data_IF_852830754315
#
_entry.id   IF_852830754315
#
_cell.length_a   1.000
_cell.length_b   1.000
_cell.length_c   1.000
_cell.angle_alpha   90.00
_cell.angle_beta   90.00
_cell.angle_gamma   90.00
#
_symmetry.space_group_name_H-M   'P 1'
#
loop_
_entity.id
_entity.type
_entity.pdbx_description
1 polymer ?
#
# COMPACT_ATOMS: atom_id res chain seq x y z
N UNK A 1 -11.37 -14.27 8.70
CA UNK A 1 -12.03 -15.51 7.68
C UNK A 1 -10.15 -15.28 6.95
N UNK A 2 -10.18 -16.68 6.28
CA UNK A 2 -9.14 -17.01 5.40
C UNK A 2 -9.27 -16.78 3.89
N UNK A 3 -8.77 -15.90 3.27
CA UNK A 3 -8.58 -16.20 1.97
C UNK A 3 -8.06 -17.10 1.16
N UNK A 4 -8.29 -17.81 0.01
CA UNK A 4 -7.85 -18.40 -0.75
C UNK A 4 -6.62 -17.95 -1.74
N UNK A 5 -5.32 -17.80 -1.62
CA UNK A 5 -4.18 -17.29 -2.34
C UNK A 5 -4.06 -17.94 -3.58
N UNK A 6 -4.14 -18.74 -3.76
CA UNK A 6 -3.90 -20.00 -5.24
C UNK A 6 -3.37 -19.20 -6.14
N UNK A 7 -4.40 -18.10 -6.30
CA UNK A 7 -4.48 -17.13 -7.95
C UNK A 7 -3.47 -15.56 -7.72
N UNK A 8 -3.24 -15.67 -6.18
CA UNK A 8 -2.64 -14.46 -6.05
C UNK A 8 -1.55 -14.07 -7.07
N UNK A 9 -0.68 -14.65 -7.18
CA UNK A 9 0.94 -14.63 -7.85
C UNK A 9 0.60 -14.88 -8.91
N UNK A 10 -0.74 -15.34 -9.63
CA UNK A 10 -1.27 -15.53 -11.07
C UNK A 10 -2.00 -14.16 -11.71
N UNK A 11 -2.67 -13.89 -11.29
CA UNK A 11 -3.69 -12.87 -11.34
C UNK A 11 -4.23 -12.43 -10.05
N UNK A 12 -3.96 -10.87 -9.77
CA UNK A 12 -4.62 -10.46 -8.74
C UNK A 12 -6.42 -10.31 -8.53
N UNK A 13 -6.75 -9.90 -10.29
CA UNK A 13 -8.07 -9.64 -10.31
C UNK A 13 -8.93 -10.97 -9.98
N UNK A 14 -8.26 -12.32 -10.09
CA UNK A 14 -8.98 -13.69 -10.21
C UNK A 14 -8.83 -13.98 -8.97
N UNK A 15 -8.25 -13.50 -8.16
CA UNK A 15 -7.81 -13.36 -6.63
C UNK A 15 -9.03 -12.72 -6.02
N UNK A 16 -9.47 -11.81 -6.42
CA UNK A 16 -10.30 -10.47 -6.05
C UNK A 16 -11.62 -11.22 -6.12
N UNK A 17 -11.71 -11.88 -7.28
CA UNK A 17 -12.84 -12.44 -7.86
C UNK A 17 -13.07 -14.04 -6.82
N UNK A 18 -12.29 -14.92 -6.39
CA UNK A 18 -12.48 -15.58 -6.32
C UNK A 18 -12.84 -15.77 -4.88
N UNK A 19 -12.59 -14.59 -4.06
CA UNK A 19 -12.47 -14.52 -2.75
C UNK A 19 -13.85 -13.97 -2.33
N UNK A 20 -14.68 -13.43 -3.18
CA UNK A 20 -15.97 -12.73 -2.19
C UNK A 20 -15.50 -11.50 -1.73
N UNK A 21 -14.63 -10.90 -1.78
CA UNK A 21 -13.64 -9.73 -0.61
C UNK A 21 -15.08 -9.00 0.05
N UNK A 22 -15.08 -8.99 0.96
CA UNK A 22 -16.24 -7.56 1.68
C UNK A 22 -15.37 -6.10 2.49
N UNK A 23 -15.91 -5.36 1.77
CA UNK A 23 -15.09 -3.82 2.21
C UNK A 23 -16.83 -2.95 2.63
N UNK A 24 -16.16 -2.29 4.44
CA UNK A 24 -17.22 -1.08 4.39
C UNK A 24 -17.25 -0.18 3.54
N UNK A 25 -16.27 0.12 2.83
CA UNK A 25 -16.10 0.80 2.12
C UNK A 25 -16.27 1.06 0.43
N UNK A 26 -16.03 1.55 -0.46
CA UNK A 26 -16.30 1.32 -2.02
C UNK A 26 -14.58 0.48 -2.52
N UNK A 27 -13.96 0.53 -1.87
CA UNK A 27 -12.43 0.03 -1.83
C UNK A 27 -12.13 -0.65 -1.34
N UNK A 28 -10.78 -0.88 -1.67
CA UNK A 28 -9.92 -2.41 -1.69
C UNK A 28 -8.39 -2.13 -2.09
N UNK A 29 -7.32 -2.24 -1.26
CA UNK A 29 -6.19 -2.29 -1.59
C UNK A 29 -5.50 -3.78 -1.50
N UNK A 30 -4.66 -3.98 -2.44
CA UNK A 30 -3.86 -5.21 -2.45
C UNK A 30 -2.60 -4.98 -2.42
N UNK A 31 -1.18 -5.23 -2.16
CA UNK A 31 -0.36 -5.28 -2.20
C UNK A 31 0.50 -6.37 -2.44
N UNK A 32 1.42 -6.84 -3.39
CA UNK A 32 2.10 -8.29 -4.12
C UNK A 32 3.40 -7.75 -3.71
N UNK A 33 3.81 -8.38 -2.52
CA UNK A 33 5.45 -8.30 -2.25
C UNK A 33 5.97 -9.04 -3.15
N UNK A 34 6.02 -10.20 -3.63
CA UNK A 34 6.56 -10.52 -4.53
C UNK A 34 6.64 -9.65 -6.31
N UNK A 35 6.04 -9.34 -6.34
CA UNK A 35 5.65 -8.57 -8.10
C UNK A 35 5.84 -6.67 -7.82
N UNK A 36 5.84 -6.40 -6.06
CA UNK A 36 6.31 -5.30 -5.76
C UNK A 36 5.03 -4.17 -6.31
N UNK A 37 4.01 -4.30 -6.44
CA UNK A 37 2.82 -3.45 -7.31
C UNK A 37 2.04 -3.34 -5.89
N UNK A 38 1.02 -2.17 -5.60
CA UNK A 38 -0.19 -1.99 -4.95
C UNK A 38 -1.17 -1.68 -5.93
N UNK A 39 -2.36 -2.48 -5.78
CA UNK A 39 -3.50 -3.01 -6.67
C UNK A 39 -4.65 -1.91 -5.54
N UNK A 40 -5.77 -0.97 -6.32
CA UNK A 40 -6.54 -0.17 -5.88
C UNK A 40 -7.99 -0.61 -6.54
N UNK A 41 -8.72 -1.51 -6.17
CA UNK A 41 -9.98 -1.86 -6.46
C UNK A 41 -11.11 -0.74 -6.01
N UNK A 42 -12.35 -0.56 -7.13
CA UNK A 42 -13.39 0.13 -6.35
C UNK A 42 -14.76 -0.90 -7.01
N UNK A 43 -15.34 -0.59 -5.93
CA UNK A 43 -16.14 -1.47 -5.71
C UNK A 43 -17.73 -1.17 -6.87
N UNK A 44 -17.95 -1.49 -8.09
CA UNK A 44 -18.95 -0.81 -8.84
C UNK A 44 -19.95 -2.05 -9.39
N UNK A 45 -20.87 -2.53 -8.63
CA UNK A 45 -21.38 -3.59 -9.08
C UNK A 45 -20.71 -4.71 -9.39
N UNK A 46 -19.74 -5.01 -8.64
CA UNK A 46 -18.22 -5.81 -8.66
C UNK A 46 -17.51 -5.07 -8.36
N UNK A 47 -15.79 -5.63 -8.36
CA UNK A 47 -15.09 -4.92 -8.20
C UNK A 47 -14.08 -5.00 -9.21
N UNK A 48 -13.56 -3.69 -9.38
CA UNK A 48 -12.75 -3.01 -11.03
C UNK A 48 -11.58 -2.45 -10.39
N UNK A 49 -10.60 -2.91 -11.14
CA UNK A 49 -9.27 -2.23 -10.90
C UNK A 49 -9.01 -0.89 -11.33
N UNK A 50 -9.23 0.41 -10.33
CA UNK A 50 -8.93 1.41 -10.74
C UNK A 50 -7.63 2.04 -11.22
N UNK A 51 -6.50 0.87 -10.23
CA UNK A 51 -4.89 1.54 -10.53
C UNK A 51 -3.99 0.24 -9.83
N UNK A 52 -3.10 0.14 -10.82
CA UNK A 52 -1.81 -0.49 -10.27
C UNK A 52 -0.54 0.13 -10.08
N UNK A 53 0.44 0.59 -9.43
CA UNK A 53 1.39 1.26 -9.04
C UNK A 53 2.55 0.31 -8.73
N UNK A 54 3.69 0.82 -9.13
CA UNK A 54 4.94 0.13 -8.47
C UNK A 54 4.95 0.46 -7.25
N UNK A 55 5.71 -0.75 -6.48
CA UNK A 55 5.89 -0.13 -5.20
C UNK A 55 6.95 -0.89 -4.40
N UNK A 56 7.78 0.15 -3.26
CA UNK A 56 8.80 -0.52 -2.90
C UNK A 56 8.53 -1.35 -1.45
N UNK A 57 9.28 -2.23 -1.17
CA UNK A 57 8.46 -3.27 -0.16
C UNK A 57 9.83 -3.23 0.99
N UNK A 58 9.80 -3.87 1.94
CA UNK A 58 10.51 -3.98 2.61
C UNK A 58 11.86 -4.95 2.42
N UNK A 59 13.04 -4.92 2.63
CA UNK A 59 13.94 -5.66 2.72
C UNK A 59 13.80 -7.03 3.52
N UNK A 60 14.70 -7.87 2.90
CA UNK A 60 14.84 -9.31 3.64
C UNK A 60 14.81 -9.45 5.24
N UNK A 61 15.23 -8.41 5.96
CA UNK A 61 15.92 -8.38 7.07
C UNK A 61 14.62 -7.50 7.48
N UNK A 62 13.89 -6.45 6.93
CA UNK A 62 13.16 -5.91 7.61
C UNK A 62 11.81 -6.18 6.62
N UNK A 63 11.03 -7.51 6.07
CA UNK A 63 10.13 -7.51 5.74
C UNK A 63 8.83 -6.77 5.88
N UNK A 64 8.16 -6.14 4.92
CA UNK A 64 6.57 -5.80 4.93
C UNK A 64 5.81 -7.00 5.44
N UNK A 65 4.74 -6.38 6.44
CA UNK A 65 4.16 -7.43 7.17
C UNK A 65 3.17 -8.12 5.91
N UNK A 66 2.70 -9.42 6.14
CA UNK A 66 1.82 -10.54 5.31
C UNK A 66 0.73 -10.11 6.37
N UNK A 67 -0.56 -10.13 5.94
CA UNK A 67 -2.20 -10.76 6.26
C UNK A 67 -2.99 -9.89 5.50
N UNK A 68 -4.11 -9.71 6.35
CA UNK A 68 -5.39 -8.47 6.22
C UNK A 68 -5.51 -7.66 7.05
N UNK A 69 -5.30 -6.03 7.06
CA UNK A 69 -5.85 -4.49 7.70
C UNK A 69 -6.68 -4.51 7.28
N UNK A 70 -6.62 -3.16 7.84
CA UNK A 70 -7.73 -1.95 7.61
C UNK A 70 -6.99 -0.64 7.94
N UNK A 71 -7.18 0.32 6.77
CA UNK A 71 -6.78 1.80 7.07
C UNK A 71 -7.32 2.01 8.16
N UNK A 72 -5.83 3.06 8.54
CA UNK A 72 -6.25 3.46 10.22
C UNK A 72 -6.09 4.92 9.77
N UNK A 73 -4.96 5.34 10.94
CA UNK A 73 -4.84 7.10 10.89
C UNK A 73 -3.95 7.45 9.96
N UNK A 74 -3.70 9.14 9.17
CA UNK A 74 -3.23 9.23 8.09
C UNK A 74 -2.64 10.87 8.83
N UNK A 75 -1.53 10.97 7.96
CA UNK A 75 -0.56 12.15 8.38
C UNK A 75 -0.09 12.41 6.98
N UNK A 76 0.19 14.14 6.92
CA UNK A 76 0.31 14.59 5.57
C UNK A 76 1.42 14.57 5.57
N UNK A 77 2.92 14.46 6.49
CA UNK A 77 4.26 13.90 6.38
C UNK A 77 4.35 13.34 7.66
N UNK A 78 5.38 12.23 7.41
CA UNK A 78 5.99 11.92 8.63
C UNK A 78 7.71 12.23 8.36
N UNK A 79 8.12 13.06 9.43
CA UNK A 79 9.87 13.22 9.57
C UNK A 79 10.74 12.91 10.39
N UNK A 80 11.77 12.44 10.59
CA UNK A 80 12.91 11.92 10.56
C UNK A 80 14.00 13.22 10.79
N UNK A 81 15.24 12.99 11.44
CA UNK A 81 16.02 13.78 11.80
C UNK A 81 17.42 13.94 9.95
N UNK A 82 16.78 12.63 9.38
CA UNK A 82 17.47 13.28 7.77
C UNK A 82 16.56 12.69 6.77
N UNK A 83 15.55 12.72 7.04
CA UNK A 83 14.99 12.34 5.96
C UNK A 83 13.29 12.03 6.47
N UNK A 84 12.08 12.33 5.53
CA UNK A 84 11.14 12.90 5.91
C UNK A 84 9.91 11.99 5.03
N UNK A 85 8.70 11.50 4.75
CA UNK A 85 8.01 10.79 3.80
C UNK A 85 6.68 11.92 3.97
N UNK A 86 5.66 11.98 2.82
CA UNK A 86 4.94 12.31 2.99
C UNK A 86 3.70 11.73 2.41
N UNK A 87 2.53 12.24 2.99
CA UNK A 87 1.21 11.25 2.34
C UNK A 87 1.18 9.42 3.07
N UNK A 88 1.59 9.70 4.47
CA UNK A 88 1.39 8.40 5.17
C UNK A 88 -0.09 7.86 5.65
N UNK A 89 -0.20 6.64 5.11
CA UNK A 89 -1.63 5.88 5.26
C UNK A 89 -1.30 4.89 6.07
N UNK A 90 -1.98 5.03 7.71
CA UNK A 90 -1.46 3.64 8.60
C UNK A 90 -2.21 2.54 7.76
N UNK A 91 -1.28 0.88 8.29
CA UNK A 91 -1.97 -0.12 7.72
C UNK A 91 -1.74 -0.62 8.84
N UNK A 92 -1.10 -0.84 9.62
CA UNK A 92 -1.22 -1.75 11.33
C UNK A 92 0.49 -1.18 11.68
N UNK A 93 0.71 -1.14 12.98
CA UNK A 93 1.30 -0.40 13.60
C UNK A 93 2.08 0.12 13.24
N UNK A 94 3.31 0.20 12.91
CA UNK A 94 4.42 1.08 12.34
C UNK A 94 4.34 1.34 10.79
N UNK A 95 3.74 0.22 10.19
CA UNK A 95 3.59 0.14 8.88
C UNK A 95 3.03 1.08 8.50
N UNK A 96 3.50 1.48 7.25
CA UNK A 96 2.17 3.13 6.35
C UNK A 96 2.79 3.07 5.04
N UNK A 97 1.54 2.65 4.03
CA UNK A 97 1.48 3.25 2.76
C UNK A 97 2.16 4.77 2.70
N UNK A 98 3.15 5.29 2.06
CA UNK A 98 3.58 6.44 2.25
C UNK A 98 4.30 7.26 0.76
N UNK A 99 4.93 8.24 0.32
CA UNK A 99 5.68 8.13 -0.82
C UNK A 99 7.06 8.24 -0.58
N UNK A 100 8.21 8.23 -1.65
CA UNK A 100 8.74 8.29 -1.70
C UNK A 100 10.21 9.17 -0.91
N UNK A 101 11.41 8.82 -0.46
CA UNK A 101 11.86 9.73 0.54
C UNK A 101 12.00 11.31 -0.04
N UNK A 102 12.67 11.73 0.66
CA UNK A 102 12.81 13.54 0.78
C UNK A 102 13.80 13.84 1.72
N UNK A 103 14.50 14.51 1.86
CA UNK A 103 15.01 15.38 2.71
C UNK A 103 14.27 15.51 4.31
N UNK A 104 15.07 16.10 5.45
CA UNK A 104 14.38 16.09 6.54
C UNK A 104 13.17 17.24 6.63
N UNK A 105 13.19 18.09 5.58
CA UNK A 105 12.41 19.23 5.35
C UNK A 105 11.22 19.44 4.10
N UNK A 106 11.11 18.05 3.67
CA UNK A 106 10.48 17.80 2.39
C UNK A 106 10.15 18.46 1.45
N UNK A 107 11.74 19.02 1.31
CA UNK A 107 12.10 19.83 -0.12
C UNK A 107 12.24 18.85 -1.33
N UNK A 108 13.45 18.48 -1.04
CA UNK A 108 14.40 17.79 -2.02
C UNK A 108 14.03 16.26 -1.60
N UNK A 109 14.13 15.50 -2.80
CA UNK A 109 13.89 14.12 -3.17
C UNK A 109 15.08 13.54 -2.63
N UNK A 110 15.40 12.43 -1.83
CA UNK A 110 16.43 11.70 -1.29
C UNK A 110 16.46 10.44 -1.86
N UNK A 111 15.36 9.65 -1.76
CA UNK A 111 15.26 8.15 -2.70
C UNK A 111 14.32 8.27 -3.71
N UNK A 112 13.92 8.26 -4.67
CA UNK A 112 12.94 7.91 -5.61
C UNK A 112 12.81 6.44 -6.11
N UNK A 113 13.53 5.40 -5.39
CA UNK A 113 13.25 3.90 -5.76
C UNK A 113 12.30 3.79 -5.84
N UNK A 114 11.54 3.13 -7.06
CA UNK A 114 10.10 2.22 -6.45
C UNK A 114 10.67 0.71 -7.11
N UNK A 115 9.43 -0.36 -7.19
CA UNK A 115 9.96 -1.65 -7.48
C UNK A 115 10.87 -2.50 -7.16
N UNK A 116 11.14 -2.19 -5.64
CA UNK A 116 12.41 -3.09 -5.04
C UNK A 116 11.88 -3.09 -4.03
N UNK A 117 12.75 -4.02 -2.92
CA UNK A 117 12.51 -4.54 -1.90
C UNK A 117 13.86 -3.80 -0.57
N UNK A 118 13.77 -2.91 -0.31
CA UNK A 118 15.12 -2.20 0.49
C UNK A 118 14.42 -1.21 1.61
N UNK A 119 13.08 -1.00 1.77
CA UNK A 119 12.46 -0.49 2.87
C UNK A 119 12.87 -1.15 3.85
N UNK A 120 12.16 -0.45 5.43
CA UNK A 120 12.04 -0.95 6.71
C UNK A 120 11.28 -1.52 7.20
N UNK A 121 10.02 -1.99 5.75
CA UNK A 121 8.26 -2.77 6.28
C UNK A 121 7.60 -1.69 6.18
N UNK A 122 7.29 -0.28 5.75
CA UNK A 122 6.48 0.49 4.84
C UNK A 122 6.78 0.37 3.68
N UNK A 123 5.68 0.39 3.02
CA UNK A 123 5.47 0.56 1.67
C UNK A 123 5.48 1.80 0.69
N UNK A 124 6.12 2.12 0.31
CA UNK A 124 6.88 3.26 -0.44
C UNK A 124 6.16 3.16 -2.16
N UNK A 125 5.39 4.53 -2.28
CA UNK A 125 4.62 4.75 -3.94
C UNK A 125 5.35 6.19 -4.18
N UNK A 126 5.40 5.80 -5.26
CA UNK A 126 5.12 7.72 -5.84
C UNK A 126 4.34 8.59 -5.09
N UNK A 127 4.61 9.52 -5.16
CA UNK A 127 4.23 10.80 -4.07
C UNK A 127 2.85 10.90 -4.75
N UNK A 128 3.08 10.81 -5.96
CA UNK A 128 0.94 11.03 -6.91
C UNK A 128 0.07 9.99 -6.09
N UNK A 129 0.65 8.68 -6.41
CA UNK A 129 -0.28 7.31 -6.03
C UNK A 129 -0.34 7.49 -4.22
N UNK A 130 0.57 7.95 -3.27
CA UNK A 130 0.35 7.95 -1.97
C UNK A 130 -0.33 9.48 -1.74
N UNK A 131 -0.47 10.35 -2.28
CA UNK A 131 -1.39 11.23 -1.95
C UNK A 131 -2.84 10.93 -2.48
N UNK A 132 -3.25 10.08 -3.44
CA UNK A 132 -4.42 9.54 -3.44
C UNK A 132 -5.00 8.72 -2.88
N UNK A 133 -3.88 7.99 -2.18
CA UNK A 133 -4.37 6.96 -1.21
C UNK A 133 -5.22 8.09 -0.08
N UNK A 134 -3.71 9.09 0.39
CA UNK A 134 -4.29 9.83 1.49
C UNK A 134 -5.48 10.71 1.15
N UNK A 135 -5.98 10.96 0.19
CA UNK A 135 -7.38 12.06 0.07
C UNK A 135 -8.80 11.18 -0.31
N UNK A 136 -8.21 9.81 -0.83
CA UNK A 136 -9.54 9.04 -1.66
C UNK A 136 -10.03 7.78 -0.66
N UNK A 137 -8.80 7.00 0.13
CA UNK A 137 -9.16 5.81 0.71
C UNK A 137 -9.62 6.17 2.12
N UNK A 138 -10.84 5.67 2.61
CA UNK A 138 -11.08 6.25 4.23
C UNK A 138 -10.62 5.09 5.19
N UNK A 139 -10.71 5.80 6.23
CA UNK A 139 -10.13 4.30 7.46
C UNK A 139 -11.94 3.67 7.43
N UNK A 140 -10.60 2.24 7.21
CA UNK A 140 -11.73 0.83 7.66
C UNK A 140 -11.67 0.43 6.47
N UNK A 141 -11.23 1.09 5.36
CA UNK A 141 -10.83 0.17 3.69
C UNK A 141 -10.16 -0.83 4.40
N UNK A 142 -10.19 -2.29 3.70
CA UNK A 142 -9.83 -3.29 3.74
C UNK A 142 -8.58 -3.44 3.01
N UNK A 143 -7.32 -3.79 3.53
CA UNK A 143 -5.97 -3.96 2.61
C UNK A 143 -5.28 -5.70 2.89
N UNK A 144 -5.31 -6.10 1.64
CA UNK A 144 -4.67 -7.43 1.70
C UNK A 144 -2.81 -7.51 1.21
N UNK A 145 -2.57 -8.01 1.96
CA UNK A 145 -0.48 -7.85 1.48
C UNK A 145 -0.24 -9.25 1.74
N UNK A 146 0.55 -9.74 0.70
CA UNK A 146 1.12 -11.02 0.78
C UNK A 146 2.09 -11.44 -0.40
#
# INVERSE_FOLDING_TARGET
>A
MAYNYDKFDKSITEFVKENNIQSSTDYLLITSLKDKFTYVYEYKNGWELEYKWSSTVGKSSTPTIKGVFSVGIKYPAIGGNTSSVKYATNIVDDYYYHSIIYDDKGFNIKDDRLGVAISHGCIRLATSSAKWIYDNITEGTPIIIN
#
